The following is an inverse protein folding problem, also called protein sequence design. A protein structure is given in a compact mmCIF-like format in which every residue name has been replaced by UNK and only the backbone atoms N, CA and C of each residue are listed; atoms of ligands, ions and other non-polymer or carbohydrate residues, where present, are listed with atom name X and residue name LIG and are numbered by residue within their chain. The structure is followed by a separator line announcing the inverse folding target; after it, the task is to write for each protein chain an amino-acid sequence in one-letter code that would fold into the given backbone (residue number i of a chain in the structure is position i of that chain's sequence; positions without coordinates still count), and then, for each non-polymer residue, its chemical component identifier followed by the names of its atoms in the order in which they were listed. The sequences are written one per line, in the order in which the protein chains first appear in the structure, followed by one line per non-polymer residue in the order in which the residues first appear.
data_IF_638841271632
#
_entry.id   IF_638841271632
#
_cell.length_a   1.000
_cell.length_b   1.000
_cell.length_c   1.000
_cell.angle_alpha   90.00
_cell.angle_beta   90.00
_cell.angle_gamma   90.00
#
_symmetry.space_group_name_H-M   'P 1'
#
loop_
_entity.id
_entity.type
_entity.pdbx_description
1 polymer ?
#
# COMPACT_ATOMS: atom_id res chain seq x y z
N UNK A 1 -3.78 -8.21 -34.93
CA UNK A 1 -4.58 -7.81 -33.95
C UNK A 1 -3.72 -6.88 -32.68
N UNK A 2 -3.43 -5.86 -32.83
CA UNK A 2 -2.15 -5.43 -31.79
C UNK A 2 -2.81 -4.69 -31.16
N UNK A 3 -3.10 -5.09 -29.99
CA UNK A 3 -3.05 -4.70 -28.99
C UNK A 3 -1.74 -3.58 -27.90
N UNK A 4 -2.32 -2.64 -28.38
CA UNK A 4 -1.58 -0.99 -27.66
C UNK A 4 -1.35 -1.27 -26.16
N UNK A 5 0.38 -1.13 -26.15
CA UNK A 5 0.81 -1.51 -24.82
C UNK A 5 0.82 0.58 -24.85
N UNK A 6 -0.12 0.96 -23.67
CA UNK A 6 0.15 2.28 -23.19
C UNK A 6 1.58 2.05 -22.78
N UNK A 7 2.68 2.91 -23.71
CA UNK A 7 4.10 3.16 -22.80
C UNK A 7 3.95 4.15 -21.55
N UNK A 8 3.66 4.76 -21.02
CA UNK A 8 3.57 5.28 -19.63
C UNK A 8 5.12 6.66 -20.52
N UNK A 9 4.81 7.74 -20.65
CA UNK A 9 5.50 8.57 -20.97
C UNK A 9 6.59 8.93 -19.94
N UNK A 10 8.12 8.85 -20.09
CA UNK A 10 8.41 9.48 -18.98
C UNK A 10 8.22 11.38 -19.37
N UNK A 11 7.24 11.35 -18.15
CA UNK A 11 7.54 12.60 -17.87
C UNK A 11 7.28 12.69 -16.23
N UNK A 12 8.32 13.67 -15.91
CA UNK A 12 8.02 14.02 -14.21
C UNK A 12 6.79 14.95 -14.37
N UNK A 13 5.70 14.48 -13.61
CA UNK A 13 4.48 14.62 -13.05
C UNK A 13 4.40 14.27 -11.62
N UNK A 14 4.92 14.94 -10.80
CA UNK A 14 4.98 15.16 -9.40
C UNK A 14 4.00 14.46 -8.56
N UNK A 15 2.42 14.12 -9.44
CA UNK A 15 1.01 13.68 -8.78
C UNK A 15 0.92 12.67 -9.52
N UNK A 16 1.35 12.07 -9.91
CA UNK A 16 0.80 10.15 -11.03
C UNK A 16 0.42 9.94 -9.51
N UNK A 17 -0.78 9.36 -9.77
CA UNK A 17 -1.97 8.44 -8.99
C UNK A 17 -1.14 7.10 -8.76
N UNK A 18 -1.42 6.83 -7.18
CA UNK A 18 -0.07 5.81 -6.63
C UNK A 18 -0.69 4.58 -7.39
N UNK A 19 0.22 3.19 -7.94
CA UNK A 19 -0.33 1.92 -7.84
C UNK A 19 -1.08 1.65 -7.04
N UNK A 20 -0.40 1.93 -5.84
CA UNK A 20 -1.12 1.09 -4.68
C UNK A 20 -1.79 2.19 -3.97
N UNK A 21 -3.47 2.36 -3.95
CA UNK A 21 -3.67 3.32 -2.79
C UNK A 21 -4.25 3.05 -1.76
N UNK A 22 -4.29 3.57 -0.53
CA UNK A 22 -4.84 2.92 0.47
C UNK A 22 -5.77 4.07 1.44
N UNK A 23 -6.75 3.40 1.77
CA UNK A 23 -8.17 4.15 2.27
C UNK A 23 -7.57 3.85 4.08
N UNK A 24 -7.15 5.20 4.53
CA UNK A 24 -6.97 5.04 6.08
C UNK A 24 -8.09 4.65 6.86
N UNK A 25 -9.74 4.89 6.31
CA UNK A 25 -10.80 4.59 7.21
C UNK A 25 -10.80 2.81 7.04
N UNK A 26 -10.19 2.46 6.02
CA UNK A 26 -10.45 0.31 6.44
C UNK A 26 -9.14 -0.09 7.07
N UNK A 27 -9.34 -1.35 7.45
CA UNK A 27 -8.04 -1.78 8.50
C UNK A 27 -7.47 -2.47 6.99
N UNK A 28 -6.14 -2.67 7.44
CA UNK A 28 -5.79 -3.34 6.27
C UNK A 28 -6.06 -4.81 5.98
N UNK A 29 -6.56 -5.40 6.20
CA UNK A 29 -7.15 -6.89 5.56
C UNK A 29 -8.17 -6.34 4.76
N UNK A 30 -8.80 -5.37 4.97
CA UNK A 30 -10.11 -5.05 4.00
C UNK A 30 -10.08 -3.45 3.22
N UNK A 31 -8.45 -3.91 2.85
CA UNK A 31 -8.19 -2.60 1.70
C UNK A 31 -8.75 -3.42 0.28
N UNK A 32 -9.36 -2.50 -0.56
CA UNK A 32 -9.21 -2.70 -2.28
C UNK A 32 -8.52 -4.25 -2.41
N UNK A 33 -7.32 -3.87 -2.52
CA UNK A 33 -5.95 -4.85 -2.62
C UNK A 33 -5.96 -5.29 -1.08
N UNK A 34 -6.19 -6.21 -0.91
CA UNK A 34 -5.93 -6.91 0.70
C UNK A 34 -4.33 -6.83 0.96
N UNK A 35 -3.79 -5.94 2.20
CA UNK A 35 -2.57 -5.94 2.68
C UNK A 35 -2.32 -7.32 3.23
N UNK A 36 -1.10 -7.76 3.12
CA UNK A 36 -0.29 -8.94 4.01
C UNK A 36 0.49 -8.62 4.72
N UNK A 37 0.94 -9.09 6.06
CA UNK A 37 1.74 -9.11 6.91
C UNK A 37 2.39 -10.04 7.93
N UNK A 38 2.78 -11.12 6.18
CA UNK A 38 3.62 -12.27 6.40
C UNK A 38 4.18 -12.69 4.75
N UNK A 39 5.35 -12.90 5.13
CA UNK A 39 6.08 -13.43 3.86
C UNK A 39 5.72 -15.10 3.36
N UNK A 40 5.23 -15.36 2.19
CA UNK A 40 5.06 -16.37 2.15
C UNK A 40 5.24 -16.58 0.89
N UNK A 41 5.76 -17.77 -0.36
CA UNK A 41 6.03 -18.07 -1.27
C UNK A 41 4.31 -18.15 -2.46
N UNK A 42 3.12 -18.08 -1.61
CA UNK A 42 2.08 -18.05 -2.15
C UNK A 42 1.26 -17.34 -2.15
N UNK A 43 1.81 -15.78 -1.51
CA UNK A 43 1.56 -14.89 -2.08
C UNK A 43 1.15 -14.04 -3.53
N UNK A 44 0.34 -13.72 -4.13
CA UNK A 44 0.40 -13.78 -5.34
C UNK A 44 0.61 -12.05 -5.37
N UNK A 45 1.43 -12.17 -6.69
CA UNK A 45 1.86 -10.48 -6.97
C UNK A 45 0.77 -9.33 -7.51
N UNK A 46 0.91 -8.25 -6.71
CA UNK A 46 -1.01 -7.68 -6.91
C UNK A 46 -0.38 -6.51 -8.05
N UNK A 47 1.15 -6.23 -8.44
CA UNK A 47 1.07 -5.30 -9.75
C UNK A 47 2.71 -5.99 -10.27
N UNK A 48 2.99 -5.92 -12.09
CA UNK A 48 4.18 -6.11 -12.23
C UNK A 48 4.61 -4.80 -13.10
N UNK A 49 5.94 -4.24 -12.80
CA UNK A 49 6.40 -2.72 -13.28
C UNK A 49 7.47 -3.10 -14.50
N UNK A 50 7.83 -3.08 -15.29
CA UNK A 50 9.38 -2.78 -16.10
C UNK A 50 10.06 -2.13 -15.25
N UNK A 51 11.36 -2.50 -15.98
CA UNK A 51 12.88 -2.01 -15.35
C UNK A 51 13.00 -0.69 -15.94
N UNK A 52 13.44 0.09 -14.71
CA UNK A 52 13.77 1.62 -14.96
C UNK A 52 12.33 2.54 -14.83
N UNK A 53 10.83 1.77 -14.59
CA UNK A 53 9.77 2.37 -14.01
C UNK A 53 9.83 3.80 -12.81
N UNK A 54 9.03 4.56 -12.66
CA UNK A 54 9.41 5.02 -11.14
C UNK A 54 7.86 5.49 -11.39
N UNK A 55 7.40 4.71 -10.07
CA UNK A 55 6.07 4.52 -9.69
C UNK A 55 6.02 4.77 -7.82
N UNK A 56 4.34 5.27 -7.43
CA UNK A 56 4.74 5.46 -6.44
C UNK A 56 3.73 4.31 -5.65
N UNK A 57 3.38 3.95 -3.91
CA UNK A 57 2.44 3.36 -3.57
C UNK A 57 2.45 3.76 -2.11
N UNK A 58 1.17 3.62 -1.73
CA UNK A 58 0.98 4.37 -0.42
C UNK A 58 0.99 3.16 0.44
N UNK A 59 0.94 3.49 1.64
CA UNK A 59 1.20 2.59 2.67
C UNK A 59 0.56 3.15 4.21
N UNK A 60 -0.02 1.82 4.20
CA UNK A 60 -0.81 2.44 5.89
C UNK A 60 0.83 1.89 7.26
N UNK A 61 0.33 2.80 8.10
CA UNK A 61 1.28 2.97 9.29
C UNK A 61 1.53 0.93 9.72
N UNK A 62 2.68 1.02 10.02
CA UNK A 62 3.06 -0.87 10.83
C UNK A 62 2.02 -1.38 11.71
N UNK A 63 1.04 -0.23 12.23
CA UNK A 63 0.31 -1.19 13.19
C UNK A 63 -1.28 -0.91 12.57
N UNK A 64 -1.02 -0.44 11.86
CA UNK A 64 -2.07 -0.28 10.76
C UNK A 64 -3.44 0.78 11.40
N UNK A 65 -2.56 1.68 11.47
CA UNK A 65 -3.67 2.77 12.25
C UNK A 65 -4.18 2.54 13.76
N UNK A 66 -3.51 1.90 14.83
CA UNK A 66 -3.85 1.72 16.19
C UNK A 66 -3.41 2.93 16.77
N UNK A 67 -2.94 3.36 16.49
CA UNK A 67 -1.91 4.63 17.68
C UNK A 67 -2.38 5.95 16.94
N UNK A 68 -3.05 6.35 17.78
CA UNK A 68 -4.06 7.88 17.33
C UNK A 68 -3.09 9.49 18.05
N UNK A 69 -3.35 10.40 17.88
CA UNK A 69 -2.83 11.43 17.50
C UNK A 69 -3.72 12.39 18.79
N UNK A 70 -3.34 12.00 20.00
CA UNK A 70 -4.83 11.87 21.16
C UNK A 70 -4.08 12.63 22.77
N UNK A 71 -2.53 13.21 22.81
CA UNK A 71 -1.78 13.20 23.89
C UNK A 71 -2.15 12.04 24.95
N UNK A 72 -2.46 10.48 24.68
CA UNK A 72 -2.65 9.65 25.54
C UNK A 72 -1.85 8.45 25.19
N UNK A 73 -0.83 7.41 25.96
CA UNK A 73 -0.05 6.72 26.05
C UNK A 73 -0.69 5.46 25.35
N UNK A 74 -2.49 5.33 25.82
CA UNK A 74 -2.97 3.65 26.24
C UNK A 74 -3.29 3.23 25.22
N UNK A 75 -2.89 4.08 23.58
CA UNK A 75 -3.11 3.20 22.50
C UNK A 75 -1.94 2.19 22.24
N UNK A 76 -0.61 3.05 22.72
CA UNK A 76 0.39 2.09 22.96
C UNK A 76 0.89 0.78 23.64
N UNK A 77 0.12 1.52 24.71
CA UNK A 77 0.12 0.46 25.81
C UNK A 77 -0.69 -0.91 25.46
N UNK A 78 -1.82 -0.68 24.64
CA UNK A 78 -2.47 -1.58 24.39
C UNK A 78 -2.42 -2.38 22.73
N UNK A 79 -1.93 -1.99 21.85
CA UNK A 79 -1.62 -2.00 20.86
C UNK A 79 -1.30 -3.68 20.39
N UNK A 80 -2.36 -4.28 19.60
CA UNK A 80 -2.62 -5.36 19.31
C UNK A 80 -1.09 -5.77 18.63
N UNK A 81 -0.65 -6.81 18.78
CA UNK A 81 1.28 -7.34 17.77
C UNK A 81 1.23 -8.38 17.68
N UNK A 82 -0.39 -9.21 17.89
CA UNK A 82 -0.64 -10.66 17.34
C UNK A 82 -1.34 -11.16 15.79
N UNK A 83 -1.68 -10.10 15.51
CA UNK A 83 -2.24 -9.75 14.07
C UNK A 83 -1.09 -10.34 13.06
#
# INVERSE_FOLDING_TARGET
MLNLVRRLSTGTSYAAKPLISVDLNRSPTHQSIPLHNRWHLDIPSVICVNRGDIFHIECVDWTGGQIENNDSANDVKNVDLTH
#
